data_IF_798924777063
#
_entry.id   IF_798924777063
#
_cell.length_a   1.000
_cell.length_b   1.000
_cell.length_c   1.000
_cell.angle_alpha   90.00
_cell.angle_beta   90.00
_cell.angle_gamma   90.00
#
_symmetry.space_group_name_H-M   'P 1'
#
loop_
_entity.id
_entity.type
_entity.pdbx_description
1 polymer ?
#
# COMPACT_ATOMS: atom_id res chain seq x y z
N UNK A 1 1.17 -10.92 -22.10
CA UNK A 1 0.87 -10.03 -21.08
C UNK A 1 1.33 -8.88 -20.71
N UNK A 2 1.52 -7.46 -21.80
CA UNK A 2 2.34 -6.68 -20.37
C UNK A 2 1.26 -6.29 -19.83
N UNK A 3 1.85 -6.52 -18.56
CA UNK A 3 1.54 -5.67 -17.18
C UNK A 3 2.18 -4.39 -17.34
N UNK A 4 0.71 -3.54 -17.70
CA UNK A 4 1.19 -2.10 -17.77
C UNK A 4 1.49 -1.50 -16.10
N UNK A 5 3.12 -1.36 -16.15
CA UNK A 5 3.29 0.02 -15.12
C UNK A 5 2.75 1.10 -14.99
N UNK A 6 2.76 1.60 -13.89
CA UNK A 6 1.93 2.68 -13.61
C UNK A 6 1.50 2.54 -11.94
N UNK A 7 0.57 4.33 -11.65
CA UNK A 7 0.26 4.24 -11.11
C UNK A 7 -1.72 4.71 -11.04
N UNK A 8 -2.30 4.30 -10.16
CA UNK A 8 -3.74 4.99 -10.10
C UNK A 8 -3.85 5.82 -8.76
N UNK A 9 -4.24 7.10 -8.43
CA UNK A 9 -4.30 7.56 -7.45
C UNK A 9 -5.29 8.12 -7.53
N UNK A 10 -6.79 7.88 -5.51
CA UNK A 10 -7.58 8.81 -5.70
C UNK A 10 -7.53 10.17 -4.62
N UNK A 11 -8.58 10.37 -5.00
CA UNK A 11 -8.58 11.72 -3.53
C UNK A 11 -9.62 12.18 -2.92
N UNK A 12 -10.05 12.14 -2.26
CA UNK A 12 -11.49 12.28 -1.66
C UNK A 12 -11.04 12.97 0.24
N UNK A 13 -12.03 13.28 0.58
CA UNK A 13 -12.19 14.32 1.59
C UNK A 13 -13.58 13.80 2.75
N UNK A 14 -12.90 13.02 3.63
CA UNK A 14 -14.10 12.38 5.10
C UNK A 14 -13.79 14.01 5.96
N UNK A 15 -15.08 14.65 6.00
CA UNK A 15 -14.82 16.28 6.91
C UNK A 15 -14.16 16.86 6.12
N UNK A 16 -13.20 17.52 7.17
CA UNK A 16 -12.67 18.62 6.86
C UNK A 16 -11.17 18.05 6.85
N UNK A 17 -10.58 16.46 6.94
CA UNK A 17 -9.58 15.76 6.31
C UNK A 17 -9.39 15.26 5.05
N UNK A 18 -8.53 15.44 3.87
CA UNK A 18 -8.09 14.96 2.94
C UNK A 18 -7.16 13.74 3.08
N UNK A 19 -7.87 12.30 2.13
CA UNK A 19 -7.06 11.84 2.19
C UNK A 19 -6.27 11.56 0.23
N UNK A 20 -5.14 11.20 0.57
CA UNK A 20 -4.68 10.20 -1.00
C UNK A 20 -4.34 8.58 -1.14
N UNK A 21 -4.78 7.96 -1.79
CA UNK A 21 -4.69 6.60 -1.93
C UNK A 21 -4.48 6.62 -3.33
N UNK A 22 -2.80 5.50 -3.18
CA UNK A 22 -2.18 5.82 -4.35
C UNK A 22 -1.57 4.38 -4.71
N UNK A 23 -2.20 3.43 -5.47
CA UNK A 23 -1.85 2.07 -6.13
C UNK A 23 -0.87 2.38 -7.09
N UNK A 24 0.59 1.49 -7.26
CA UNK A 24 1.36 1.27 -8.27
C UNK A 24 1.76 0.19 -8.41
N UNK A 25 2.08 -0.08 -10.10
CA UNK A 25 2.93 -1.29 -10.12
C UNK A 25 4.32 -0.35 -10.78
N UNK A 26 5.32 -0.55 -10.17
CA UNK A 26 6.07 0.03 -10.24
C UNK A 26 7.55 -1.34 -11.41
N UNK A 27 8.67 -0.15 -12.13
CA UNK A 27 9.48 -1.02 -12.62
C UNK A 27 10.17 -2.47 -11.94
N UNK A 28 9.84 -3.62 -12.64
CA UNK A 28 9.86 -4.92 -12.41
C UNK A 28 11.52 -5.33 -12.74
N UNK A 29 12.21 -6.11 -12.32
CA UNK A 29 13.65 -6.50 -12.42
C UNK A 29 14.59 -6.55 -11.49
N UNK A 30 15.32 -7.69 -11.70
CA UNK A 30 16.57 -8.13 -10.55
C UNK A 30 18.10 -7.88 -10.95
N UNK A 31 17.89 -7.22 -11.95
CA UNK A 31 19.40 -6.38 -12.64
C UNK A 31 20.34 -5.62 -11.37
N UNK A 32 21.34 -5.26 -11.32
CA UNK A 32 21.94 -4.53 -10.45
C UNK A 32 21.24 -3.15 -10.82
N UNK A 33 21.03 -2.21 -10.46
CA UNK A 33 20.48 -0.80 -10.90
C UNK A 33 19.04 -0.34 -11.36
N UNK A 34 18.15 -1.92 -11.87
CA UNK A 34 16.60 -1.62 -11.59
C UNK A 34 15.77 -1.05 -10.29
N UNK A 35 16.76 -0.83 -9.44
CA UNK A 35 16.24 -0.34 -8.22
C UNK A 35 15.98 1.65 -8.56
N UNK A 36 16.98 1.99 -9.46
CA UNK A 36 16.97 3.18 -9.50
C UNK A 36 15.44 3.96 -10.76
N UNK A 37 15.46 2.73 -11.80
CA UNK A 37 14.15 3.05 -12.19
C UNK A 37 13.04 3.15 -11.75
N UNK A 38 13.00 2.20 -10.56
CA UNK A 38 12.14 2.39 -9.80
C UNK A 38 11.91 3.59 -8.81
N UNK A 39 13.00 3.93 -8.58
CA UNK A 39 13.01 5.43 -7.49
C UNK A 39 12.38 6.47 -8.63
N UNK A 40 13.21 6.39 -10.14
CA UNK A 40 12.54 7.12 -11.28
C UNK A 40 11.06 6.99 -11.21
N UNK A 41 10.39 6.26 -11.22
CA UNK A 41 8.84 6.00 -11.57
C UNK A 41 8.13 6.60 -10.22
N UNK A 42 9.07 6.42 -8.95
CA UNK A 42 8.08 7.20 -7.80
C UNK A 42 8.17 8.56 -8.30
N UNK A 43 9.06 8.90 -8.38
CA UNK A 43 8.89 10.52 -8.73
C UNK A 43 8.42 11.03 -9.47
N UNK A 44 8.56 10.60 -10.62
CA UNK A 44 7.20 10.90 -12.25
C UNK A 44 6.35 10.36 -11.14
N UNK A 45 5.37 9.36 -10.37
CA UNK A 45 4.23 9.28 -10.32
C UNK A 45 3.76 10.40 -9.16
N UNK A 46 5.07 11.02 -8.26
CA UNK A 46 4.66 12.12 -7.33
C UNK A 46 4.33 13.63 -7.75
N UNK A 47 5.52 13.59 -9.46
CA UNK A 47 5.54 14.80 -10.08
C UNK A 47 4.08 14.93 -10.91
N UNK A 48 3.85 14.18 -11.47
CA UNK A 48 3.25 14.06 -12.33
C UNK A 48 1.12 13.95 -11.95
N UNK A 49 1.32 13.24 -10.65
CA UNK A 49 0.10 12.90 -10.58
C UNK A 49 -0.93 14.42 -10.01
N UNK A 50 -1.97 14.91 -10.58
CA UNK A 50 -2.66 16.14 -10.27
C UNK A 50 -4.02 15.34 -10.28
N UNK A 51 -4.99 16.02 -9.38
CA UNK A 51 -6.19 16.21 -8.80
C UNK A 51 -6.81 16.90 -9.84
N UNK A 52 -8.09 17.09 -10.63
CA UNK A 52 -9.08 18.05 -11.26
C UNK A 52 -9.96 18.76 -10.12
N UNK A 53 -9.45 20.28 -9.94
CA UNK A 53 -10.55 21.17 -9.36
C UNK A 53 -12.13 21.05 -9.95
N UNK A 54 -12.78 20.28 -9.60
CA UNK A 54 -13.73 19.95 -9.36
C UNK A 54 -15.11 20.36 -9.24
N UNK A 55 -15.05 20.68 -7.57
CA UNK A 55 -15.96 21.68 -6.89
C UNK A 55 -15.22 22.91 -6.26
N UNK A 56 -15.41 24.23 -6.94
CA UNK A 56 -14.93 25.20 -6.21
C UNK A 56 -15.60 25.68 -5.04
N UNK A 57 -14.98 25.54 -4.12
CA UNK A 57 -15.50 25.73 -2.69
C UNK A 57 -14.80 26.71 -2.17
N UNK A 58 -14.98 28.12 -1.97
CA UNK A 58 -14.81 29.26 -1.35
C UNK A 58 -13.85 28.70 -0.40
N UNK A 59 -14.21 27.98 0.64
CA UNK A 59 -13.56 28.16 1.74
C UNK A 59 -12.52 26.82 2.04
N UNK A 60 -12.14 26.31 1.59
CA UNK A 60 -11.21 24.96 1.39
C UNK A 60 -9.96 25.09 0.25
N UNK A 61 -9.22 24.99 0.25
CA UNK A 61 -8.01 24.64 -0.55
C UNK A 61 -8.35 23.15 -1.14
N UNK A 62 -8.48 22.51 -2.05
CA UNK A 62 -8.97 21.16 -2.15
C UNK A 62 -7.48 20.64 -2.91
N UNK A 63 -6.75 19.67 -2.25
CA UNK A 63 -5.03 19.16 -2.48
C UNK A 63 -5.46 18.97 -4.08
N UNK A 64 -3.99 19.61 -4.84
CA UNK A 64 -4.14 19.09 -6.14
C UNK A 64 -3.32 17.53 -6.13
N UNK A 65 -2.21 17.43 -6.05
CA UNK A 65 -1.02 16.85 -5.53
C UNK A 65 -1.12 15.74 -4.58
N UNK A 66 -0.40 14.51 -4.64
CA UNK A 66 -0.70 13.45 -3.49
C UNK A 66 -0.10 14.45 -2.31
N UNK A 67 0.92 14.89 -2.06
CA UNK A 67 1.20 15.61 -0.93
C UNK A 67 1.00 16.33 -0.58
N UNK A 68 -0.37 17.00 -1.35
CA UNK A 68 -1.14 18.47 -0.78
C UNK A 68 -2.14 17.56 0.23
N UNK A 69 -2.25 16.58 0.22
CA UNK A 69 -3.35 15.71 1.19
C UNK A 69 -2.46 16.21 2.62
N UNK A 70 -3.71 15.80 3.30
CA UNK A 70 -3.30 15.80 4.98
C UNK A 70 -2.70 14.40 5.16
N UNK A 71 -3.38 13.32 4.56
CA UNK A 71 -3.18 11.89 4.86
C UNK A 71 -3.07 11.44 3.53
N UNK A 72 -1.99 10.62 3.66
CA UNK A 72 -1.83 9.73 2.50
C UNK A 72 -1.00 8.35 2.54
N UNK A 73 -1.54 7.65 1.55
CA UNK A 73 -1.45 5.74 1.80
C UNK A 73 -1.26 5.48 0.60
N UNK A 74 0.11 5.08 0.39
CA UNK A 74 0.86 4.13 -0.76
C UNK A 74 0.79 2.76 -0.88
N UNK A 75 0.01 1.88 -1.98
CA UNK A 75 0.78 0.69 -1.96
C UNK A 75 0.41 0.13 -3.05
N UNK A 76 1.04 -0.90 -3.36
CA UNK A 76 1.11 -1.57 -4.69
C UNK A 76 2.04 -3.03 -4.69
N UNK A 77 2.36 -3.57 -5.90
CA UNK A 77 3.71 -4.09 -6.27
C UNK A 77 4.64 -3.00 -6.73
N UNK A 78 5.93 -2.39 -5.54
CA UNK A 78 6.21 -1.80 -5.61
C UNK A 78 7.99 -2.52 -6.34
N UNK A 79 7.73 -3.45 -6.56
CA UNK A 79 8.87 -4.41 -7.24
C UNK A 79 10.03 -4.48 -6.66
N UNK A 80 10.48 -3.40 -5.71
CA UNK A 80 12.27 -3.60 -5.03
C UNK A 80 12.37 -5.21 -4.35
N UNK A 81 13.38 -5.58 -4.30
CA UNK A 81 14.21 -7.28 -4.27
C UNK A 81 15.69 -6.83 -2.96
N UNK A 82 15.40 -8.39 -2.61
CA UNK A 82 16.44 -8.76 -1.70
C UNK A 82 18.17 -8.28 -2.91
N UNK A 83 18.50 -7.94 -2.01
CA UNK A 83 20.33 -7.94 -2.25
C UNK A 83 21.04 -8.77 -2.07
N UNK A 84 20.65 -10.08 -2.27
CA UNK A 84 21.09 -10.91 -1.67
C UNK A 84 21.11 -12.21 -2.97
N UNK A 85 22.00 -13.59 -3.11
CA UNK A 85 21.26 -14.62 -3.41
C UNK A 85 20.54 -15.36 -3.48
N UNK A 86 19.91 -16.50 -4.00
CA UNK A 86 18.74 -17.21 -3.97
C UNK A 86 19.04 -17.90 -2.63
N UNK A 87 20.06 -18.61 -2.91
CA UNK A 87 20.57 -19.65 -1.50
C UNK A 87 20.91 -19.01 -0.38
N UNK A 88 21.25 -17.76 -0.17
CA UNK A 88 21.47 -17.13 1.11
C UNK A 88 20.28 -16.45 1.59
N UNK A 89 19.39 -15.97 0.69
CA UNK A 89 18.14 -15.95 1.02
C UNK A 89 17.03 -16.51 1.55
N UNK A 90 17.10 -17.87 0.91
CA UNK A 90 16.54 -18.59 0.86
C UNK A 90 16.68 -19.24 2.00
N UNK A 91 17.77 -19.24 2.85
CA UNK A 91 18.32 -19.69 4.13
C UNK A 91 17.81 -18.90 5.48
N UNK A 92 17.92 -17.61 4.59
CA UNK A 92 17.39 -16.82 6.40
C UNK A 92 15.90 -16.47 6.15
N UNK A 93 15.20 -17.12 4.55
CA UNK A 93 14.13 -17.48 4.80
C UNK A 93 13.34 -18.51 5.93
N UNK A 94 14.36 -19.82 5.48
CA UNK A 94 14.02 -21.03 6.02
C UNK A 94 14.26 -20.80 7.56
N UNK A 95 14.77 -19.67 8.20
CA UNK A 95 15.33 -19.81 9.31
C UNK A 95 14.07 -18.11 10.22
N UNK A 96 13.51 -18.08 9.31
CA UNK A 96 12.62 -16.78 9.63
C UNK A 96 13.24 -15.51 10.13
N UNK A 97 14.72 -15.18 9.52
CA UNK A 97 15.51 -14.26 10.06
C UNK A 97 14.98 -13.23 8.99
N UNK A 98 13.75 -12.42 9.17
CA UNK A 98 13.25 -11.40 8.57
C UNK A 98 14.10 -9.89 8.45
N UNK A 99 14.70 -9.87 9.70
CA UNK A 99 15.38 -8.47 10.53
C UNK A 99 16.63 -8.55 8.96
N UNK A 100 17.37 -9.62 9.08
CA UNK A 100 18.82 -9.66 8.57
C UNK A 100 18.45 -9.85 6.98
N UNK A 101 16.95 -10.15 6.77
CA UNK A 101 16.55 -9.80 4.89
C UNK A 101 16.70 -8.48 4.48
N UNK A 102 15.55 -7.98 5.94
CA UNK A 102 14.91 -6.73 5.15
C UNK A 102 16.32 -5.52 5.53
N UNK A 103 17.66 -5.79 6.33
CA UNK A 103 18.93 -5.04 5.94
C UNK A 103 19.27 -4.74 4.96
N UNK A 104 19.04 -5.58 4.01
CA UNK A 104 19.26 -5.90 2.26
C UNK A 104 18.14 -5.76 1.24
N UNK A 105 16.75 -5.63 1.76
CA UNK A 105 15.94 -5.03 1.29
C UNK A 105 16.24 -3.72 0.44
N UNK A 106 16.03 -3.49 -1.07
CA UNK A 106 16.58 -2.48 -1.49
C UNK A 106 15.45 -1.12 -1.30
N UNK A 107 14.27 -1.42 -1.28
CA UNK A 107 13.38 0.02 -0.52
C UNK A 107 13.53 0.48 0.58
N UNK A 108 14.19 -0.31 1.73
CA UNK A 108 14.56 0.38 2.88
C UNK A 108 15.88 0.66 2.66
N UNK A 109 17.16 0.51 1.53
CA UNK A 109 17.97 0.61 1.59
C UNK A 109 17.77 2.19 0.68
N UNK A 110 17.06 2.38 0.00
CA UNK A 110 16.30 3.49 -0.82
C UNK A 110 16.43 4.63 -0.19
N UNK A 111 15.22 4.09 0.66
CA UNK A 111 14.43 4.94 1.73
C UNK A 111 15.45 5.81 3.13
N UNK A 112 16.12 4.66 3.53
CA UNK A 112 17.10 5.27 4.93
C UNK A 112 18.24 6.18 4.18
N UNK A 113 18.66 6.23 3.12
CA UNK A 113 19.64 6.80 2.21
C UNK A 113 19.02 8.07 1.75
N UNK A 114 17.17 8.38 1.48
CA UNK A 114 16.64 9.67 1.10
C UNK A 114 16.29 9.96 -0.06
N UNK A 115 16.78 8.20 -0.87
CA UNK A 115 16.68 8.09 -2.38
C UNK A 115 14.76 8.41 -2.57
N UNK A 116 14.22 7.78 -2.07
CA UNK A 116 12.82 7.53 -2.77
C UNK A 116 11.79 7.53 -1.35
N UNK A 117 11.01 8.24 -1.52
CA UNK A 117 9.36 7.73 -0.13
C UNK A 117 9.89 8.98 1.09
N UNK A 118 10.79 9.89 0.91
CA UNK A 118 10.93 10.76 1.82
C UNK A 118 10.32 11.21 2.62
N UNK A 119 9.78 11.14 4.08
CA UNK A 119 9.05 11.77 4.43
C UNK A 119 7.55 10.60 4.91
N UNK A 120 7.38 9.57 3.97
CA UNK A 120 7.01 8.57 4.20
C UNK A 120 7.10 7.65 5.57
N UNK A 121 6.44 6.60 6.02
CA UNK A 121 6.46 5.79 6.83
C UNK A 121 5.81 4.23 6.38
N UNK A 122 6.47 2.98 7.22
CA UNK A 122 6.40 2.22 6.62
C UNK A 122 6.46 0.93 7.89
N UNK A 123 5.11 0.24 8.69
CA UNK A 123 5.51 -0.50 9.62
C UNK A 123 6.60 -1.40 9.59
N UNK A 124 6.81 -1.91 10.72
CA UNK A 124 7.43 -3.05 10.52
C UNK A 124 6.88 -4.47 10.06
N UNK A 125 7.79 -5.02 9.36
CA UNK A 125 7.29 -6.15 8.44
C UNK A 125 8.07 -7.37 9.39
N UNK A 126 6.39 -8.19 9.80
CA UNK A 126 6.81 -9.54 10.48
C UNK A 126 6.41 -10.88 9.27
N UNK A 127 6.75 -10.69 8.74
CA UNK A 127 6.28 -11.20 7.76
C UNK A 127 6.71 -12.24 6.47
N UNK A 128 6.40 -13.58 6.26
CA UNK A 128 7.58 -13.77 4.72
C UNK A 128 7.64 -13.19 3.73
N UNK A 129 8.79 -13.09 2.96
CA UNK A 129 8.49 -12.09 1.56
C UNK A 129 7.76 -12.46 0.05
N UNK A 130 6.57 -11.79 0.18
CA UNK A 130 5.45 -12.42 -0.81
C UNK A 130 5.69 -12.86 -1.81
N UNK A 131 6.51 -12.51 -3.13
CA UNK A 131 7.16 -13.10 -4.57
C UNK A 131 8.44 -13.72 -4.37
N UNK A 132 8.24 -14.54 -5.19
CA UNK A 132 7.66 -15.43 -5.66
C UNK A 132 7.25 -16.56 -5.64
N UNK A 133 5.85 -17.03 -5.68
CA UNK A 133 5.43 -18.15 -5.15
C UNK A 133 5.17 -19.03 -6.38
N UNK A 134 5.10 -20.45 -6.27
CA UNK A 134 4.57 -21.27 -7.35
C UNK A 134 3.38 -21.22 -7.22
N UNK A 135 2.32 -21.37 -8.05
CA UNK A 135 0.77 -21.03 -8.47
C UNK A 135 0.06 -22.64 -7.38
N UNK A 136 -0.61 -22.00 -6.57
CA UNK A 136 -1.30 -22.99 -5.65
C UNK A 136 -0.48 -23.67 -4.75
N UNK A 137 0.52 -23.20 -4.25
CA UNK A 137 1.19 -23.76 -3.32
C UNK A 137 2.44 -22.69 -2.48
N UNK A 138 3.04 -22.98 -1.35
CA UNK A 138 3.66 -21.92 -0.48
C UNK A 138 5.59 -22.74 -0.99
N UNK A 139 5.39 -23.09 -1.67
CA UNK A 139 7.45 -23.07 -2.02
C UNK A 139 7.67 -22.17 -2.91
N UNK A 140 8.44 -21.35 -2.93
CA UNK A 140 8.65 -20.44 -3.54
C UNK A 140 9.29 -21.03 -4.54
N UNK A 141 9.02 -19.72 -6.11
CA UNK A 141 9.16 -20.20 -7.73
C UNK A 141 10.94 -20.81 -7.97
N UNK A 142 10.72 -22.40 -7.89
CA UNK A 142 12.34 -22.37 -8.49
C UNK A 142 12.93 -23.64 -7.13
N UNK A 143 12.24 -23.54 -6.33
CA UNK A 143 12.56 -24.97 -5.29
C UNK A 143 12.57 -26.07 -5.57
N UNK A 144 11.97 -26.35 -6.14
CA UNK A 144 11.25 -27.92 -6.87
C UNK A 144 12.38 -28.20 -8.25
N UNK A 145 12.71 -27.22 -8.94
CA UNK A 145 13.16 -27.58 -10.24
C UNK A 145 14.51 -27.25 -10.29
N UNK A 146 15.03 -29.11 -11.68
CA UNK A 146 16.09 -29.22 -11.04
C UNK A 146 17.13 -27.62 -12.41
N UNK A 147 16.45 -26.94 -13.07
CA UNK A 147 17.40 -25.99 -13.86
C UNK A 147 16.78 -24.83 -12.39
N UNK A 148 17.99 -23.80 -12.60
CA UNK A 148 18.35 -22.99 -11.94
C UNK A 148 17.03 -22.10 -12.55
N UNK A 149 17.19 -22.00 -13.90
CA UNK A 149 17.30 -20.48 -15.06
C UNK A 149 15.94 -19.67 -14.54
N UNK A 150 14.51 -20.52 -14.03
CA UNK A 150 13.80 -20.13 -13.65
C UNK A 150 13.57 -19.34 -11.89
N UNK A 151 14.66 -19.59 -10.97
CA UNK A 151 14.39 -18.74 -9.55
C UNK A 151 14.50 -17.85 -9.66
N UNK A 152 13.48 -17.04 -8.60
CA UNK A 152 13.47 -15.49 -8.10
C UNK A 152 13.89 -15.61 -6.86
N UNK A 153 14.42 -14.97 -6.34
CA UNK A 153 14.77 -14.68 -5.21
C UNK A 153 13.82 -14.30 -4.22
N UNK A 154 13.08 -14.36 -3.69
CA UNK A 154 12.56 -14.23 -2.09
C UNK A 154 12.43 -12.61 -2.21
N UNK A 155 11.17 -11.82 -2.37
CA UNK A 155 10.94 -10.19 -2.31
C UNK A 155 9.94 -9.68 -1.88
N UNK A 156 10.41 -8.77 -0.71
CA UNK A 156 8.78 -7.88 -0.45
C UNK A 156 7.98 -7.23 -1.68
N UNK A 157 8.00 -7.10 -2.62
CA UNK A 157 7.21 -6.85 -3.83
C UNK A 157 6.18 -5.66 -3.31
N UNK A 158 5.07 -6.55 -2.32
CA UNK A 158 4.10 -5.62 -2.19
C UNK A 158 4.12 -4.79 -0.90
N UNK A 159 4.20 -3.54 -0.60
CA UNK A 159 4.28 -2.50 0.54
C UNK A 159 3.47 -1.59 0.57
N UNK A 160 3.11 -1.11 1.82
CA UNK A 160 2.07 -0.30 2.41
C UNK A 160 3.07 0.90 3.10
N UNK A 161 2.98 2.11 2.70
CA UNK A 161 3.39 3.31 3.25
C UNK A 161 2.84 4.38 3.34
N UNK A 162 3.09 5.10 4.58
CA UNK A 162 1.82 6.63 4.66
C UNK A 162 2.69 7.91 4.82
N UNK A 163 1.49 8.57 5.14
CA UNK A 163 2.46 10.10 5.28
C UNK A 163 1.14 10.83 5.87
N UNK A 164 1.38 11.94 6.45
CA UNK A 164 0.82 12.46 7.34
C UNK A 164 0.28 12.89 8.60
N UNK A 165 0.17 14.03 9.10
CA UNK A 165 -0.34 13.58 10.42
C UNK A 165 -2.09 13.31 11.27
N UNK A 166 -1.48 12.61 11.99
CA UNK A 166 -2.66 11.62 12.63
C UNK A 166 -3.28 10.63 12.08
N UNK A 167 -2.77 9.83 11.60
CA UNK A 167 -2.74 8.64 10.67
C UNK A 167 -1.62 7.31 11.53
N UNK A 168 -1.88 6.08 11.78
CA UNK A 168 -1.16 5.49 12.29
C UNK A 168 -1.66 4.18 12.11
N UNK A 169 -0.56 3.33 11.49
CA UNK A 169 -0.66 1.99 11.11
C UNK A 169 -0.70 1.25 12.37
N UNK A 170 -1.59 0.49 12.16
CA UNK A 170 -2.08 -0.47 13.33
C UNK A 170 -1.80 -2.10 13.43
N UNK A 171 -1.72 -2.30 12.08
CA UNK A 171 -1.88 -4.01 11.48
C UNK A 171 -0.73 -3.86 9.99
N UNK A 172 0.26 -4.49 10.08
CA UNK A 172 0.49 -4.35 8.77
C UNK A 172 1.41 -5.87 8.51
N UNK A 173 0.19 -7.19 7.72
CA UNK A 173 0.46 -8.35 7.63
C UNK A 173 0.08 -8.88 6.39
N UNK A 174 0.29 -9.96 5.78
CA UNK A 174 -0.17 -10.70 4.71
C UNK A 174 -1.11 -11.78 4.40
N UNK A 175 -1.54 -12.26 3.70
CA UNK A 175 -3.09 -12.87 3.89
C UNK A 175 -2.00 -14.46 2.94
N UNK A 176 -2.62 -16.00 3.26
CA UNK A 176 -1.74 -17.37 2.56
C UNK A 176 -2.61 -17.72 1.81
N UNK A 177 -3.43 -16.32 0.70
CA UNK A 177 -3.74 -16.98 -0.27
C UNK A 177 -3.05 -16.98 -1.74
N UNK A 178 -3.17 -18.52 -2.52
CA UNK A 178 -2.65 -19.52 -3.26
C UNK A 178 -2.59 -19.21 -4.80
N UNK A 179 -3.90 -18.45 -5.71
CA UNK A 179 -3.69 -18.32 -6.58
C UNK A 179 -3.22 -17.31 -7.13
N UNK A 180 -2.17 -16.48 -7.10
CA UNK A 180 -1.14 -15.67 -7.07
C UNK A 180 0.07 -16.18 -6.68
N UNK A 181 1.19 -15.67 -7.66
CA UNK A 181 2.74 -16.21 -7.53
C UNK A 181 2.59 -14.79 -6.13
N UNK A 182 1.83 -13.91 -5.92
CA UNK A 182 2.32 -13.10 -4.91
C UNK A 182 1.60 -13.40 -3.46
N UNK A 183 1.87 -13.24 -2.93
CA UNK A 183 0.94 -13.18 -1.40
C UNK A 183 0.15 -11.68 -1.10
N UNK A 184 -1.16 -11.54 -0.92
CA UNK A 184 -1.56 -10.64 -0.78
C UNK A 184 -1.48 -9.75 0.43
N UNK A 185 -1.25 -8.60 0.51
CA UNK A 185 -0.46 -7.79 1.33
C UNK A 185 -2.09 -6.67 2.26
N UNK A 186 -1.99 -6.34 3.23
CA UNK A 186 -2.93 -5.61 4.13
C UNK A 186 -2.70 -5.31 5.37
N UNK A 187 -2.93 -3.59 5.26
CA UNK A 187 -3.03 -3.25 6.50
C UNK A 187 -3.65 -2.29 7.60
N UNK A 188 -4.45 -2.40 8.38
CA UNK A 188 -4.85 -1.55 9.11
C UNK A 188 -4.47 -0.27 9.59
N UNK A 189 -5.57 1.48 9.48
CA UNK A 189 -4.74 2.69 10.25
C UNK A 189 -6.15 2.74 10.94
N UNK A 190 -5.57 3.41 11.86
CA UNK A 190 -6.71 4.98 12.63
C UNK A 190 -5.49 5.66 12.19
N UNK A 191 -7.08 6.74 11.54
CA UNK A 191 -7.07 7.62 11.18
C UNK A 191 -7.90 8.87 12.28
N UNK A 192 -7.21 9.97 12.31
CA UNK A 192 -7.61 11.05 12.83
C UNK A 192 -8.59 11.95 11.63
N UNK A 193 -9.67 12.85 11.77
CA UNK A 193 -10.51 13.49 11.23
C UNK A 193 -10.92 15.14 12.10
N UNK A 194 -10.58 15.60 11.45
CA UNK A 194 -11.48 17.11 11.67
C UNK A 194 -12.43 17.18 10.83
N UNK A 195 -13.25 17.34 12.49
CA UNK A 195 -15.20 17.37 12.53
C UNK A 195 -15.12 19.15 11.87
N UNK A 196 -16.39 19.72 11.11
CA UNK A 196 -17.17 20.28 10.97
C UNK A 196 -17.82 20.85 12.55
N UNK A 197 -17.64 22.40 13.14
CA UNK A 197 -18.71 22.50 14.70
C UNK A 197 -19.89 22.48 13.89
N UNK A 198 -19.84 21.88 14.40
CA UNK A 198 -22.02 22.10 14.75
C UNK A 198 -22.14 22.95 15.27
N UNK A 199 -22.81 23.77 14.79
CA UNK A 199 -23.21 25.65 15.27
C UNK A 199 -24.61 24.12 16.27
N UNK A 200 -25.11 25.39 17.57
CA UNK A 200 -25.78 24.59 18.49
C UNK A 200 -27.11 24.29 18.14
N UNK A 201 -27.65 25.32 16.89
CA UNK A 201 -28.57 25.59 16.12
C UNK A 201 -29.13 23.96 15.11
N UNK A 202 -28.29 23.48 14.60
CA UNK A 202 -28.49 22.78 13.54
C UNK A 202 -28.70 21.37 14.79
N UNK A 203 -27.90 21.26 15.66
CA UNK A 203 -28.06 19.56 16.84
C UNK A 203 -29.50 19.40 17.09
N UNK A 204 -30.01 20.29 16.70
CA UNK A 204 -31.83 19.89 16.98
C UNK A 204 -32.65 19.48 15.80
N UNK A 205 -32.27 19.80 14.97
CA UNK A 205 -32.59 19.26 13.79
C UNK A 205 -32.47 17.92 13.64
N UNK A 206 -31.18 17.75 13.75
CA UNK A 206 -30.44 16.10 13.47
C UNK A 206 -31.22 15.11 14.21
N UNK A 207 -31.85 15.48 15.91
CA UNK A 207 -31.98 14.80 16.65
C UNK A 207 -33.67 14.78 15.99
N UNK A 208 -34.36 15.24 15.49
CA UNK A 208 -35.66 15.15 14.98
C UNK A 208 -35.66 14.55 13.83
N UNK A 209 -34.65 14.34 13.03
CA UNK A 209 -34.56 13.27 11.54
C UNK A 209 -33.94 11.37 11.99
N UNK A 210 -34.10 11.04 13.50
CA UNK A 210 -33.77 9.65 13.43
C UNK A 210 -35.23 9.04 13.20
N UNK A 211 -35.48 8.43 11.69
CA UNK A 211 -36.30 8.30 11.52
C UNK A 211 -36.64 6.40 12.44
N UNK A 212 -37.75 6.67 12.72
CA UNK A 212 -38.61 5.08 12.89
C UNK A 212 -38.37 4.51 12.12
N UNK A 213 -38.10 3.02 12.15
CA UNK A 213 -38.15 1.97 11.47
C UNK A 213 -39.55 1.47 11.84
N UNK A 214 -40.53 0.92 11.00
CA UNK A 214 -40.99 -0.24 11.05
C UNK A 214 -40.32 -1.61 10.69
N UNK A 215 -40.30 -2.38 11.83
CA UNK A 215 -39.87 -3.42 11.85
C UNK A 215 -41.31 -4.42 10.93
N UNK A 216 -41.48 -4.80 9.96
CA UNK A 216 -42.57 -5.93 9.76
C UNK A 216 -42.00 -6.40 8.00
N UNK A 217 -41.32 -7.43 7.62
CA UNK A 217 -41.23 -7.68 6.31
C UNK A 217 -42.20 -8.86 6.75
N UNK A 218 -42.82 -9.22 5.85
CA UNK A 218 -44.11 -10.78 5.67
C UNK A 218 -43.15 -11.48 5.09
N UNK A 219 -43.36 -12.56 6.19
CA UNK A 219 -42.87 -14.01 6.04
C UNK A 219 -43.72 -14.49 4.77
N UNK A 220 -43.06 -14.87 3.68
CA UNK A 220 -43.70 -15.87 2.32
C UNK A 220 -44.08 -16.97 2.84
N UNK A 221 -45.07 -17.29 2.90
CA UNK A 221 -45.76 -18.66 3.88
C UNK A 221 -46.37 -19.32 2.34
N UNK A 222 -45.69 -20.64 2.28
CA UNK A 222 -46.56 -21.93 1.77
C UNK A 222 -45.76 -21.96 0.15
#
# INVERSE_FOLDING_TARGET
>A
MLLAQGSIAMSMTIHKTSFCFVCSHLASGEKEGDELKRNSDVAEILKNTQFPRICKRPTRQVPERIMDHDQAVWFGDLNYRVMLGYEETRALVEDNEWESLLEKDQLNIEKQAGRVFTGWKEGKIYFAPTYKYTYNSDDYAGEKLKSKKKRRTPAWCDRILWCGDGIEQLQYDRGELKFSDHRPVFAVFKAQVETFEIKPKEAKELKLASWKTPLSYPLAGD
#
